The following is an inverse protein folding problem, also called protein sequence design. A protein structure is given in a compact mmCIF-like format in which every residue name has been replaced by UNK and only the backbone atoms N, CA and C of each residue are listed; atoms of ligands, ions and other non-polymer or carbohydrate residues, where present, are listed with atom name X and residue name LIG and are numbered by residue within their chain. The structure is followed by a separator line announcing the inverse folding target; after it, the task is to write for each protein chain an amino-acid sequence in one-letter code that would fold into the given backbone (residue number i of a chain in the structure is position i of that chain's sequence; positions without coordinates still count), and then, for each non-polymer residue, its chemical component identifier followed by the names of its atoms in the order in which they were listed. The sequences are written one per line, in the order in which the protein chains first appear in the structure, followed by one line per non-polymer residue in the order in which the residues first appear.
data_IF_967937943497
#
_entry.id   IF_967937943497
#
_cell.length_a   1.000
_cell.length_b   1.000
_cell.length_c   1.000
_cell.angle_alpha   90.00
_cell.angle_beta   90.00
_cell.angle_gamma   90.00
#
_symmetry.space_group_name_H-M   'P 1'
#
loop_
_entity.id
_entity.type
_entity.pdbx_description
1 polymer ?
#
# COMPACT_ATOMS: atom_id res chain seq x y z
N UNK A 1 -32.99 30.06 -40.99
CA UNK A 1 -31.28 30.51 -39.87
C UNK A 1 -31.41 30.94 -39.18
N UNK A 2 -32.46 30.81 -37.98
CA UNK A 2 -31.94 30.91 -36.62
C UNK A 2 -31.09 29.53 -36.10
N UNK A 3 -31.58 28.06 -36.32
CA UNK A 3 -31.17 26.74 -35.52
C UNK A 3 -29.86 26.66 -36.39
N UNK A 4 -29.32 27.14 -37.61
CA UNK A 4 -27.86 27.21 -38.07
C UNK A 4 -27.27 27.53 -37.24
N UNK A 5 -27.87 28.60 -37.07
CA UNK A 5 -26.94 29.98 -35.94
C UNK A 5 -26.53 29.37 -34.35
N UNK A 6 -27.68 28.43 -33.97
CA UNK A 6 -27.97 27.98 -32.82
C UNK A 6 -26.84 26.90 -32.79
N UNK A 7 -26.95 25.95 -33.73
CA UNK A 7 -25.79 25.02 -33.41
C UNK A 7 -24.28 25.42 -34.16
N UNK A 8 -24.53 26.23 -34.82
CA UNK A 8 -22.92 26.84 -35.21
C UNK A 8 -22.20 27.49 -33.56
N UNK A 9 -23.22 28.35 -32.95
CA UNK A 9 -22.57 28.39 -31.62
C UNK A 9 -22.28 27.48 -30.49
N UNK A 10 -23.10 26.40 -30.66
CA UNK A 10 -23.13 24.99 -29.50
C UNK A 10 -21.75 24.49 -29.71
N UNK A 11 -21.81 24.05 -31.26
CA UNK A 11 -20.31 23.21 -31.85
C UNK A 11 -19.21 24.20 -31.73
N UNK A 12 -19.11 25.54 -31.32
CA UNK A 12 -18.15 26.35 -30.99
C UNK A 12 -17.87 26.06 -30.22
N UNK A 13 -18.96 26.24 -29.00
CA UNK A 13 -19.07 26.22 -27.45
C UNK A 13 -18.00 24.88 -26.89
N UNK A 14 -18.33 23.70 -27.54
CA UNK A 14 -17.96 22.46 -27.57
C UNK A 14 -16.98 22.32 -27.61
N UNK A 15 -15.99 22.72 -29.03
CA UNK A 15 -14.81 22.86 -29.69
C UNK A 15 -14.12 23.51 -28.43
N UNK A 16 -14.52 25.11 -28.02
CA UNK A 16 -13.63 26.00 -27.12
C UNK A 16 -13.45 24.81 -25.38
N UNK A 17 -14.56 24.02 -25.09
CA UNK A 17 -14.59 23.73 -23.86
C UNK A 17 -13.13 21.86 -24.12
N UNK A 18 -13.11 21.32 -25.52
CA UNK A 18 -12.68 20.44 -26.10
C UNK A 18 -11.16 20.89 -26.21
N UNK A 19 -10.72 22.21 -26.19
CA UNK A 19 -9.42 22.83 -26.81
C UNK A 19 -8.79 23.24 -24.93
N UNK A 20 -10.28 23.46 -24.06
CA UNK A 20 -9.68 23.94 -22.76
C UNK A 20 -9.46 22.39 -21.85
N UNK A 21 -10.21 21.52 -22.04
CA UNK A 21 -9.54 20.42 -21.35
C UNK A 21 -8.26 20.22 -22.11
N UNK A 22 -7.94 19.90 -23.16
CA UNK A 22 -6.89 20.10 -23.93
C UNK A 22 -5.52 20.34 -23.28
N UNK A 23 -5.61 21.64 -23.22
CA UNK A 23 -4.66 22.61 -22.58
C UNK A 23 -4.27 22.20 -20.97
N UNK A 24 -5.59 22.15 -20.50
CA UNK A 24 -5.38 21.85 -18.76
C UNK A 24 -4.66 19.78 -18.65
N UNK A 25 -5.09 19.31 -19.65
CA UNK A 25 -4.42 18.03 -19.50
C UNK A 25 -2.90 18.42 -19.89
N UNK A 26 -2.44 18.43 -20.77
CA UNK A 26 -1.10 19.37 -21.23
C UNK A 26 -0.47 20.25 -19.98
N UNK A 27 -1.05 20.98 -19.35
CA UNK A 27 -0.39 21.56 -18.46
C UNK A 27 -0.19 20.65 -17.33
N UNK A 28 -1.06 20.17 -16.79
CA UNK A 28 -0.80 19.38 -15.89
C UNK A 28 0.65 18.19 -16.09
N UNK A 29 0.34 17.51 -17.22
CA UNK A 29 1.40 16.80 -17.31
C UNK A 29 3.12 17.60 -17.57
N UNK A 30 2.45 18.25 -18.26
CA UNK A 30 4.48 19.17 -17.99
C UNK A 30 4.40 19.40 -16.31
N UNK A 31 3.89 19.93 -15.38
CA UNK A 31 3.87 20.22 -14.14
C UNK A 31 4.24 19.05 -12.99
N UNK A 32 3.53 17.61 -13.54
CA UNK A 32 3.82 16.67 -12.79
C UNK A 32 4.82 15.78 -13.56
N UNK A 33 5.41 16.00 -14.80
CA UNK A 33 6.61 15.33 -15.32
C UNK A 33 7.68 14.87 -14.81
N UNK A 34 8.25 15.42 -13.79
CA UNK A 34 9.37 15.43 -12.06
C UNK A 34 9.13 14.22 -12.04
N UNK A 35 7.56 13.35 -12.02
CA UNK A 35 7.85 12.06 -11.54
C UNK A 35 7.71 11.82 -9.86
N UNK A 36 6.84 12.75 -9.34
CA UNK A 36 6.94 13.44 -7.93
C UNK A 36 5.91 13.58 -7.58
N UNK A 37 4.70 13.74 -8.13
CA UNK A 37 3.49 14.16 -7.90
C UNK A 37 2.37 12.52 -7.00
N UNK A 38 2.40 12.35 -6.08
CA UNK A 38 1.86 11.16 -5.38
C UNK A 38 0.71 10.95 -6.28
N UNK A 39 -0.05 11.90 -6.27
CA UNK A 39 -1.79 11.35 -6.70
C UNK A 39 -1.43 11.07 -8.27
N UNK A 40 -0.64 11.69 -9.04
CA UNK A 40 -0.57 11.49 -10.50
C UNK A 40 0.25 10.01 -10.25
N UNK A 41 1.30 9.80 -9.64
CA UNK A 41 2.65 8.72 -9.47
C UNK A 41 1.09 7.51 -8.99
N UNK A 42 0.28 7.39 -8.16
CA UNK A 42 -0.76 6.23 -7.13
C UNK A 42 -1.54 6.30 -8.58
N UNK A 43 -1.82 7.18 -9.59
CA UNK A 43 -2.71 6.86 -10.69
C UNK A 43 -2.33 5.70 -11.90
N UNK A 44 -1.37 6.34 -12.49
CA UNK A 44 -0.26 5.70 -12.98
C UNK A 44 -0.14 4.15 -12.49
N UNK A 45 0.33 3.75 -11.14
CA UNK A 45 0.99 2.79 -10.41
C UNK A 45 -0.97 1.77 -10.68
N UNK A 46 -1.71 2.54 -10.04
CA UNK A 46 -3.30 1.99 -10.37
C UNK A 46 -3.90 1.27 -12.02
N UNK A 47 -3.41 1.90 -12.74
CA UNK A 47 -3.31 1.66 -14.36
C UNK A 47 -2.46 0.85 -14.98
N UNK A 48 -1.43 0.96 -14.43
CA UNK A 48 -0.44 -0.51 -15.27
C UNK A 48 0.19 -1.40 -14.20
N UNK A 49 -0.16 -1.38 -12.86
CA UNK A 49 0.31 -2.53 -11.84
C UNK A 49 -0.76 -3.36 -11.29
N UNK A 50 -2.04 -2.47 -11.05
CA UNK A 50 -3.21 -3.32 -10.46
C UNK A 50 -4.20 -3.69 -11.22
N UNK A 51 -5.08 -4.73 -11.17
CA UNK A 51 -6.22 -5.38 -11.58
C UNK A 51 -7.42 -5.19 -10.38
N UNK A 52 -8.51 -4.69 -10.56
CA UNK A 52 -9.53 -5.67 -9.56
C UNK A 52 -9.73 -7.03 -10.28
N UNK A 53 -9.98 -7.44 -9.03
CA UNK A 53 -10.54 -8.94 -8.98
C UNK A 53 -11.12 -9.34 -8.88
N UNK A 54 -11.57 -10.77 -9.63
CA UNK A 54 -13.00 -11.40 -9.70
C UNK A 54 -13.70 -11.64 -8.10
N UNK A 55 -12.58 -11.90 -7.38
CA UNK A 55 -12.77 -12.41 -6.06
C UNK A 55 -13.54 -10.96 -5.42
N UNK A 56 -14.11 -10.47 -4.75
CA UNK A 56 -14.65 -8.99 -3.98
C UNK A 56 -14.24 -8.75 -2.51
N UNK A 57 -13.28 -10.44 -2.47
CA UNK A 57 -13.21 -10.44 -1.03
C UNK A 57 -11.69 -10.11 -1.47
N UNK A 58 -10.91 -10.13 -2.63
CA UNK A 58 -9.66 -9.72 -2.32
C UNK A 58 -9.25 -8.15 -2.94
N UNK A 59 -10.09 -8.06 -3.90
CA UNK A 59 -10.38 -6.59 -4.25
C UNK A 59 -9.46 -5.89 -5.13
N UNK A 60 -8.28 -5.88 -5.24
CA UNK A 60 -7.38 -5.56 -5.82
C UNK A 60 -6.31 -6.64 -5.96
N UNK A 61 -5.45 -6.69 -7.37
CA UNK A 61 -4.48 -7.48 -7.08
C UNK A 61 -3.85 -7.39 -8.33
N UNK A 62 -1.97 -7.69 -8.19
CA UNK A 62 -1.15 -6.88 -9.09
C UNK A 62 -1.01 -7.71 -10.50
N UNK A 63 -0.68 -7.00 -11.86
CA UNK A 63 -0.41 -7.83 -12.83
C UNK A 63 0.71 -8.66 -12.77
N UNK A 64 0.62 -9.59 -13.65
CA UNK A 64 2.27 -10.47 -13.62
C UNK A 64 3.24 -9.23 -14.76
N UNK A 65 4.62 -9.56 -14.56
CA UNK A 65 5.16 -8.89 -15.42
C UNK A 65 5.62 -7.82 -15.69
N UNK A 66 5.06 -6.75 -14.95
CA UNK A 66 4.95 -5.46 -15.03
C UNK A 66 6.19 -4.59 -14.69
N UNK A 67 6.84 -3.66 -15.02
CA UNK A 67 7.98 -3.02 -14.84
C UNK A 67 7.17 -1.41 -15.43
N UNK A 68 7.52 -0.59 -14.44
CA UNK A 68 7.40 0.48 -14.43
C UNK A 68 8.18 1.89 -13.50
N UNK A 69 8.54 2.78 -14.02
CA UNK A 69 9.21 4.22 -13.12
C UNK A 69 8.03 4.53 -12.68
N UNK A 70 7.87 4.83 -11.26
CA UNK A 70 7.11 5.22 -10.65
C UNK A 70 7.80 6.14 -9.27
N UNK A 71 7.32 7.33 -8.59
CA UNK A 71 7.90 8.11 -7.50
C UNK A 71 9.56 8.17 -7.69
N UNK A 72 9.72 7.90 -9.20
CA UNK A 72 11.52 8.24 -9.44
C UNK A 72 12.12 6.38 -9.23
N UNK A 73 11.51 5.90 -8.87
CA UNK A 73 12.37 4.73 -8.35
C UNK A 73 11.10 3.21 -9.32
N UNK A 74 12.11 2.36 -9.45
CA UNK A 74 11.53 1.46 -10.57
C UNK A 74 10.83 0.16 -9.71
N UNK A 75 9.19 0.16 -9.95
CA UNK A 75 8.81 -0.92 -9.14
C UNK A 75 8.25 -1.93 -10.62
N UNK A 76 9.17 -3.23 -10.29
CA UNK A 76 8.98 -4.57 -10.90
C UNK A 76 7.95 -5.71 -10.67
N UNK A 77 6.91 -6.12 -10.78
CA UNK A 77 6.10 -6.99 -10.90
C UNK A 77 6.55 -8.56 -11.51
N UNK A 78 7.09 -9.58 -10.86
CA UNK A 78 7.83 -10.75 -11.73
C UNK A 78 6.67 -11.60 -11.99
N UNK A 79 6.83 -12.80 -12.62
CA UNK A 79 5.00 -13.54 -13.07
C UNK A 79 4.10 -13.90 -12.11
N UNK A 80 4.54 -14.06 -11.24
CA UNK A 80 3.87 -14.02 -10.01
C UNK A 80 2.62 -13.07 -9.35
N UNK A 81 3.18 -11.31 -9.67
CA UNK A 81 2.94 -10.28 -9.28
C UNK A 81 3.09 -9.51 -7.93
N UNK A 82 4.42 -10.68 -7.61
CA UNK A 82 4.86 -10.28 -6.22
C UNK A 82 6.39 -9.15 -6.94
N UNK A 83 6.72 -8.38 -5.84
CA UNK A 83 7.94 -7.37 -6.41
C UNK A 83 9.27 -7.82 -5.93
N UNK A 84 9.29 -9.01 -6.64
CA UNK A 84 10.91 -9.24 -6.57
C UNK A 84 11.31 -9.22 -7.88
N UNK A 85 12.87 -9.17 -8.41
CA UNK A 85 13.38 -8.97 -9.01
C UNK A 85 13.17 -10.94 -9.99
N UNK A 86 13.10 -11.50 -9.29
CA UNK A 86 12.67 -13.13 -10.03
C UNK A 86 12.22 -13.83 -9.47
N UNK A 87 11.44 -14.67 -9.87
CA UNK A 87 10.33 -15.67 -9.61
C UNK A 87 10.51 -16.65 -8.54
N UNK A 88 9.86 -17.10 -7.87
CA UNK A 88 9.57 -17.92 -6.43
C UNK A 88 10.54 -19.15 -7.06
N UNK A 89 12.11 -19.13 -6.22
CA UNK A 89 12.57 -20.50 -6.36
C UNK A 89 12.28 -21.60 -5.36
N UNK A 90 11.78 -22.76 -5.54
CA UNK A 90 11.21 -23.61 -5.11
C UNK A 90 12.63 -24.44 -4.10
N UNK A 91 13.84 -24.31 -4.57
CA UNK A 91 14.45 -25.19 -3.98
C UNK A 91 14.80 -24.14 -2.48
N UNK A 92 14.78 -23.10 -2.72
CA UNK A 92 14.73 -22.40 -1.30
C UNK A 92 13.96 -22.39 -0.33
N UNK A 93 14.25 -21.66 0.97
CA UNK A 93 13.18 -21.39 1.88
C UNK A 93 12.33 -20.35 1.63
N UNK A 94 11.07 -19.89 1.96
CA UNK A 94 10.53 -18.77 1.62
C UNK A 94 9.97 -18.41 2.73
N UNK A 95 10.10 -16.87 2.73
CA UNK A 95 9.45 -16.19 3.69
C UNK A 95 8.60 -14.63 2.83
N UNK A 96 7.27 -14.89 3.16
CA UNK A 96 6.25 -14.10 2.73
C UNK A 96 5.74 -12.83 3.33
N UNK A 97 5.91 -11.75 2.78
CA UNK A 97 5.54 -10.35 3.36
C UNK A 97 4.26 -10.18 2.68
N UNK A 98 3.14 -10.32 3.42
CA UNK A 98 2.05 -9.65 3.14
C UNK A 98 1.72 -8.05 3.84
N UNK A 99 0.87 -7.13 3.08
CA UNK A 99 0.76 -5.74 3.16
C UNK A 99 0.18 -5.05 2.34
N UNK A 100 0.22 -3.43 2.22
CA UNK A 100 0.42 -2.69 1.69
C UNK A 100 1.10 -1.99 1.21
N UNK A 101 0.97 -0.81 0.53
CA UNK A 101 1.94 0.47 -0.24
C UNK A 101 3.39 0.53 0.63
N UNK A 102 3.68 0.26 1.82
CA UNK A 102 4.54 0.37 2.97
C UNK A 102 5.50 -1.17 2.52
N UNK A 103 4.43 -2.08 2.68
CA UNK A 103 5.29 -3.49 2.11
C UNK A 103 5.09 -3.30 0.68
N UNK A 104 5.01 -3.14 0.13
CA UNK A 104 5.23 -3.00 -1.74
C UNK A 104 6.51 -1.88 -1.58
N UNK A 105 6.75 -0.82 -1.10
CA UNK A 105 8.07 -0.19 -0.92
C UNK A 105 7.82 0.96 -2.32
N UNK A 106 6.34 1.41 -1.95
CA UNK A 106 6.46 2.76 -2.65
C UNK A 106 6.97 3.50 -2.64
N UNK A 107 7.55 4.26 -3.41
CA UNK A 107 8.75 5.34 -3.79
C UNK A 107 10.14 4.95 -2.89
N UNK A 108 10.52 3.40 -2.73
CA UNK A 108 11.77 3.29 -2.40
C UNK A 108 12.41 2.22 -3.30
N UNK A 109 13.68 2.45 -3.54
CA UNK A 109 14.34 1.64 -4.07
C UNK A 109 14.43 0.18 -3.48
N UNK A 110 15.03 0.69 -2.48
CA UNK A 110 15.60 -1.02 -1.67
C UNK A 110 14.59 -1.32 -0.72
N UNK A 111 13.17 -2.23 -0.86
CA UNK A 111 12.58 -2.16 0.37
C UNK A 111 12.94 -3.34 1.02
N UNK A 112 11.96 -3.02 2.39
CA UNK A 112 12.96 -3.69 3.56
C UNK A 112 12.78 -5.34 3.09
N UNK A 113 11.72 -5.76 2.39
CA UNK A 113 11.75 -7.41 2.08
C UNK A 113 12.98 -7.93 1.50
N UNK A 114 13.46 -6.85 0.19
CA UNK A 114 14.99 -6.65 -0.77
C UNK A 114 16.58 -6.66 0.47
N UNK A 115 16.24 -5.52 1.24
CA UNK A 115 17.33 -5.59 2.55
C UNK A 115 17.21 -6.91 3.19
N UNK A 116 15.63 -7.13 4.17
CA UNK A 116 16.43 -8.58 4.59
C UNK A 116 16.51 -9.86 4.10
N UNK A 117 16.19 -9.84 2.42
CA UNK A 117 16.54 -10.97 2.19
C UNK A 117 18.08 -11.08 2.07
N UNK A 118 18.87 -9.55 1.25
CA UNK A 118 20.67 -9.45 1.83
C UNK A 118 21.03 -9.89 2.80
N UNK A 119 20.33 -9.96 4.15
CA UNK A 119 20.93 -10.25 5.39
C UNK A 119 20.83 -11.66 5.79
N UNK A 120 19.79 -12.51 4.82
CA UNK A 120 19.67 -13.39 5.26
C UNK A 120 20.47 -14.38 4.51
N UNK A 121 20.26 -15.58 4.82
CA UNK A 121 21.56 -16.91 3.74
C UNK A 121 20.75 -17.00 2.76
N UNK A 122 21.79 -17.14 1.71
CA UNK A 122 21.38 -17.37 0.21
C UNK A 122 20.56 -18.53 0.36
N UNK A 123 20.17 -19.61 0.93
CA UNK A 123 19.32 -20.48 0.38
C UNK A 123 17.54 -19.48 1.52
N UNK A 124 17.46 -18.52 1.67
CA UNK A 124 16.20 -18.19 2.07
C UNK A 124 15.77 -16.74 0.51
N UNK A 125 14.27 -16.79 0.50
CA UNK A 125 14.20 -15.93 -0.62
C UNK A 125 12.84 -14.84 0.54
N UNK A 126 13.10 -13.79 -0.17
CA UNK A 126 11.87 -12.99 0.66
C UNK A 126 10.90 -12.55 -0.60
N UNK A 127 9.43 -12.95 -0.13
CA UNK A 127 8.59 -12.24 -1.62
C UNK A 127 7.83 -11.35 -0.57
N UNK A 128 7.48 -10.39 -1.50
CA UNK A 128 7.21 -9.20 -1.50
C UNK A 128 5.74 -9.54 -1.52
N UNK A 129 5.04 -9.36 -1.29
CA UNK A 129 3.26 -9.74 -1.74
C UNK A 129 2.73 -8.06 -1.52
N UNK A 130 2.97 -7.52 -0.86
CA UNK A 130 2.71 -5.74 -0.55
C UNK A 130 1.71 -5.56 -1.72
N UNK A 131 0.70 -4.91 -1.94
CA UNK A 131 -0.15 -4.38 -2.75
C UNK A 131 -0.84 -2.71 -2.23
N UNK A 132 -0.81 -1.95 -2.66
CA UNK A 132 -1.32 -0.85 -2.24
C UNK A 132 -2.71 -0.97 -2.74
N UNK A 133 -2.94 0.24 -1.22
CA UNK A 133 -4.55 0.43 -1.25
C UNK A 133 -5.44 -0.90 -1.27
N UNK A 134 -4.69 -2.12 -0.01
CA UNK A 134 -5.06 -2.91 0.12
C UNK A 134 -5.21 -3.57 1.65
N UNK A 135 -6.40 -4.01 2.46
CA UNK A 135 -6.48 -4.29 3.96
C UNK A 135 -5.71 -5.14 4.32
N UNK A 136 -5.41 -5.47 5.81
CA UNK A 136 -5.65 -6.97 6.27
C UNK A 136 -6.37 -7.85 5.44
N UNK A 137 -7.90 -7.44 5.52
CA UNK A 137 -9.11 -8.53 5.03
C UNK A 137 -8.71 -8.92 3.63
N UNK A 138 -8.15 -7.95 2.96
CA UNK A 138 -7.86 -8.10 1.52
C UNK A 138 -6.55 -9.12 1.21
N UNK A 139 -5.28 -8.90 2.30
CA UNK A 139 -4.38 -9.76 1.92
C UNK A 139 -4.74 -11.14 2.49
N UNK A 140 -5.37 -11.81 3.47
CA UNK A 140 -5.69 -13.02 4.17
C UNK A 140 -6.29 -13.37 3.09
N UNK A 141 -7.74 -13.16 2.26
CA UNK A 141 -7.92 -13.63 1.13
C UNK A 141 -7.53 -14.11 0.09
N UNK A 142 -6.49 -12.73 -0.13
CA UNK A 142 -5.76 -12.88 -1.34
C UNK A 142 -4.42 -14.00 -1.16
N UNK A 143 -3.92 -14.19 0.03
CA UNK A 143 -3.43 -15.17 0.35
C UNK A 143 -3.87 -16.66 0.27
N UNK A 144 -5.11 -16.94 0.99
CA UNK A 144 -5.86 -18.03 0.96
C UNK A 144 -6.05 -18.59 -0.73
N UNK A 145 -6.46 -17.59 -1.46
CA UNK A 145 -6.85 -17.99 -3.06
C UNK A 145 -5.42 -18.09 -3.88
N UNK A 146 -4.40 -17.36 -3.47
CA UNK A 146 -3.52 -17.26 -4.62
C UNK A 146 -2.16 -17.53 -4.35
N UNK A 147 -1.85 -17.34 -3.30
CA UNK A 147 -0.85 -17.79 -2.73
C UNK A 147 -0.29 -19.19 -1.84
N UNK A 148 -1.10 -19.58 -1.00
CA UNK A 148 -1.09 -20.75 -0.20
C UNK A 148 -0.47 -22.01 -0.86
N UNK A 149 -0.60 -21.88 -2.03
CA UNK A 149 0.01 -23.11 -2.90
C UNK A 149 1.58 -22.75 -3.07
N UNK A 150 2.29 -21.90 -2.37
CA UNK A 150 3.60 -21.99 -2.77
C UNK A 150 4.09 -22.24 -1.59
N UNK A 151 4.15 -23.30 -0.41
CA UNK A 151 4.39 -23.53 0.85
C UNK A 151 5.68 -22.74 1.27
N UNK A 152 5.48 -21.65 1.86
CA UNK A 152 5.86 -20.52 2.93
C UNK A 152 6.47 -21.41 4.16
N UNK A 153 7.86 -20.89 4.67
CA UNK A 153 8.36 -21.21 5.78
C UNK A 153 7.89 -20.43 6.63
N UNK A 154 7.86 -18.91 6.37
CA UNK A 154 7.48 -18.00 7.22
C UNK A 154 6.27 -17.18 6.35
N UNK A 155 5.22 -16.71 7.51
CA UNK A 155 4.26 -15.55 6.87
C UNK A 155 4.27 -14.21 7.62
N UNK A 156 5.06 -13.45 7.49
CA UNK A 156 5.34 -11.55 7.72
C UNK A 156 4.46 -10.84 7.19
N UNK A 157 2.95 -10.77 8.47
CA UNK A 157 1.65 -10.10 8.50
C UNK A 157 2.51 -8.50 8.91
N UNK A 158 2.41 -7.28 7.76
CA UNK A 158 2.91 -6.06 7.60
C UNK A 158 1.99 -5.19 7.85
N UNK A 159 1.54 -5.23 9.32
CA UNK A 159 0.03 -4.34 9.74
C UNK A 159 0.28 -3.21 9.72
N UNK A 160 -0.09 -2.28 9.13
CA UNK A 160 -0.08 -0.75 8.67
C UNK A 160 -1.25 -0.39 9.47
N UNK A 161 -1.46 1.69 9.87
CA UNK A 161 -2.65 1.85 10.66
C UNK A 161 -3.79 1.64 9.86
N UNK A 162 -4.31 1.69 8.53
CA UNK A 162 -5.25 1.64 8.05
C UNK A 162 -5.57 0.06 7.73
N UNK A 163 -5.01 -0.85 8.75
CA UNK A 163 -5.27 -2.51 7.71
C UNK A 163 -6.74 -2.38 8.66
N UNK A 164 -7.00 -2.00 9.52
CA UNK A 164 -8.53 -1.74 10.23
C UNK A 164 -9.85 -0.93 9.01
N UNK A 165 -9.28 -0.36 8.23
CA UNK A 165 -10.28 0.22 7.47
C UNK A 165 -10.65 -0.49 6.47
N UNK A 166 -12.52 -0.55 6.64
CA UNK A 166 -13.29 -1.00 5.78
C UNK A 166 -12.81 -0.41 4.12
N UNK A 167 -12.44 -1.13 3.35
CA UNK A 167 -12.28 -0.86 2.21
C UNK A 167 -13.31 -1.40 1.03
N UNK A 168 -14.25 -0.55 0.71
CA UNK A 168 -14.88 -0.82 -0.53
C UNK A 168 -14.18 -0.37 -1.82
N UNK A 169 -13.75 -1.09 -2.97
CA UNK A 169 -13.07 -1.14 -3.84
C UNK A 169 -14.08 -0.47 -5.23
N UNK A 170 -14.19 0.45 -5.56
CA UNK A 170 -15.28 1.06 -6.43
C UNK A 170 -14.27 1.45 -7.87
N UNK A 171 -15.30 0.94 -8.93
CA UNK A 171 -14.79 0.84 -10.47
C UNK A 171 -14.53 2.51 -10.70
N UNK A 172 -13.44 3.16 -10.43
CA UNK A 172 -13.09 4.53 -11.14
C UNK A 172 -14.44 4.41 -12.56
N UNK A 173 -14.16 6.04 -12.27
CA UNK A 173 -14.99 6.39 -13.94
C UNK A 173 -13.75 6.66 -14.95
N UNK A 174 -14.37 6.01 -16.14
CA UNK A 174 -12.79 6.22 -17.61
C UNK A 174 -12.65 7.31 -17.51
N UNK A 175 -13.22 8.55 -17.02
CA UNK A 175 -12.28 10.09 -17.14
C UNK A 175 -11.52 10.36 -16.14
N UNK A 176 -11.94 9.87 -14.79
CA UNK A 176 -11.15 10.36 -13.53
C UNK A 176 -9.83 9.26 -14.07
N UNK A 177 -9.77 7.75 -14.33
CA UNK A 177 -8.95 7.32 -14.80
C UNK A 177 -8.05 7.33 -15.84
N UNK A 178 -8.04 8.29 -17.11
CA UNK A 178 -7.55 8.63 -18.18
C UNK A 178 -6.86 9.92 -18.48
N UNK A 179 -7.65 11.35 -17.01
CA UNK A 179 -6.96 12.87 -17.30
C UNK A 179 -6.54 12.92 -15.77
N UNK A 180 -5.26 13.22 -16.50
CA UNK A 180 -4.67 13.46 -15.06
C UNK A 180 -4.87 15.19 -14.49
N UNK A 181 -5.33 15.77 -15.33
CA UNK A 181 -5.98 17.27 -14.45
C UNK A 181 -7.35 16.89 -13.79
N UNK A 182 -8.33 15.48 -14.17
CA UNK A 182 -9.08 15.83 -13.04
C UNK A 182 -8.55 15.23 -12.26
N UNK A 183 -7.77 14.10 -11.84
CA UNK A 183 -6.75 13.30 -10.61
C UNK A 183 -6.29 14.48 -9.83
N UNK A 184 -5.56 15.40 -10.29
CA UNK A 184 -4.87 16.60 -10.13
C UNK A 184 -5.89 17.19 -9.43
N UNK A 185 -6.54 17.77 -9.91
CA UNK A 185 -7.46 19.29 -9.06
C UNK A 185 -8.10 18.36 -8.28
N UNK A 186 -8.65 17.28 -8.34
CA UNK A 186 -9.41 16.15 -7.22
C UNK A 186 -8.62 16.65 -6.11
N UNK A 187 -7.39 16.33 -6.13
CA UNK A 187 -6.47 15.73 -4.86
C UNK A 187 -6.48 17.36 -4.34
N UNK A 188 -6.17 18.67 -5.27
CA UNK A 188 -5.95 19.82 -4.57
C UNK A 188 -6.96 20.52 -3.76
N UNK A 189 -8.30 19.92 -4.47
CA UNK A 189 -9.78 20.44 -3.51
C UNK A 189 -9.83 19.21 -2.56
N UNK A 190 -9.72 18.65 -2.62
CA UNK A 190 -9.57 17.32 -1.20
C UNK A 190 -8.73 18.01 -0.15
N UNK A 191 -7.64 18.32 -0.42
CA UNK A 191 -6.96 19.02 0.24
C UNK A 191 -6.84 20.50 1.10
N UNK A 192 -7.38 21.27 0.05
CA UNK A 192 -8.20 22.72 0.48
C UNK A 192 -9.11 22.28 1.41
N UNK A 193 -10.40 21.01 1.16
CA UNK A 193 -11.22 20.65 1.91
C UNK A 193 -10.96 20.25 3.74
N UNK A 194 -9.75 19.46 3.63
CA UNK A 194 -8.85 18.88 5.09
C UNK A 194 -8.76 20.22 5.46
N UNK A 195 -7.43 21.22 5.29
CA UNK A 195 -7.61 22.13 5.63
C UNK A 195 -8.21 23.00 6.19
N UNK A 196 -9.00 23.06 5.74
CA UNK A 196 -10.35 23.88 5.99
C UNK A 196 -11.50 22.85 6.87
N UNK A 197 -10.96 22.01 7.59
CA UNK A 197 -11.77 20.90 8.57
C UNK A 197 -13.01 20.47 7.83
N UNK A 198 -13.20 20.89 6.60
CA UNK A 198 -14.48 20.68 6.07
C UNK A 198 -14.61 18.54 5.90
N UNK A 199 -13.46 18.07 5.94
CA UNK A 199 -13.87 16.93 5.82
C UNK A 199 -12.55 16.04 6.67
N UNK A 200 -12.51 14.93 7.74
CA UNK A 200 -11.03 14.68 8.25
C UNK A 200 -10.14 14.16 7.88
N UNK A 201 -8.88 14.84 8.33
CA UNK A 201 -7.58 14.26 7.61
C UNK A 201 -7.46 13.16 8.01
N UNK A 202 -6.00 12.74 7.32
CA UNK A 202 -6.11 11.20 7.43
C UNK A 202 -5.54 10.63 8.96
N UNK A 203 -5.26 11.41 9.97
CA UNK A 203 -4.73 11.21 11.48
C UNK A 203 -6.57 10.51 11.73
N UNK A 204 -7.25 11.70 11.70
CA UNK A 204 -9.00 11.51 12.48
C UNK A 204 -9.40 9.94 11.53
N UNK A 205 -9.48 9.81 10.50
CA UNK A 205 -9.82 9.09 9.59
C UNK A 205 -8.80 8.09 9.64
N UNK A 206 -7.82 7.60 10.35
CA UNK A 206 -7.02 6.40 10.84
C UNK A 206 -7.46 5.92 12.22
N UNK A 207 -7.65 7.04 13.21
CA UNK A 207 -8.07 6.79 14.67
C UNK A 207 -9.75 6.28 14.33
N UNK A 208 -10.85 6.78 13.63
CA UNK A 208 -12.04 6.15 13.83
C UNK A 208 -12.04 4.77 12.77
N UNK A 209 -10.81 4.05 12.13
CA UNK A 209 -10.82 2.88 12.04
C UNK A 209 -10.99 1.97 13.20
N UNK A 210 -10.56 2.41 14.38
CA UNK A 210 -10.43 1.43 15.36
C UNK A 210 -11.80 1.46 16.10
N UNK A 211 -12.67 2.51 15.49
CA UNK A 211 -14.09 2.77 16.97
C UNK A 211 -15.13 1.75 15.49
N UNK A 212 -14.59 1.07 14.53
CA UNK A 212 -15.38 0.41 13.44
C UNK A 212 -15.19 -0.91 14.30
N UNK A 213 -15.72 -1.21 15.47
CA UNK A 213 -15.82 -2.84 15.97
C UNK A 213 -15.91 -3.58 15.76
N UNK A 214 -16.79 -3.77 14.60
CA UNK A 214 -17.26 -4.78 13.47
C UNK A 214 -16.41 -5.51 12.53
N UNK A 215 -15.85 -4.14 11.77
CA UNK A 215 -14.50 -4.83 10.90
C UNK A 215 -12.93 -4.95 11.68
N UNK A 216 -12.79 -4.52 12.72
CA UNK A 216 -11.63 -4.56 13.48
C UNK A 216 -12.34 -6.43 13.99
N UNK A 217 -13.23 -6.64 14.29
CA UNK A 217 -13.42 -8.22 14.76
C UNK A 217 -13.46 -8.86 13.75
N UNK A 218 -13.55 -8.52 12.29
CA UNK A 218 -13.86 -9.42 11.15
C UNK A 218 -12.02 -9.47 10.90
N UNK A 219 -11.64 -8.73 10.92
CA UNK A 219 -9.97 -8.40 10.72
C UNK A 219 -9.24 -9.21 11.91
N UNK A 220 -9.58 -9.78 12.91
CA UNK A 220 -8.70 -10.78 13.89
C UNK A 220 -9.35 -11.54 13.56
N UNK A 221 -10.44 -12.15 13.18
CA UNK A 221 -11.00 -13.45 13.01
C UNK A 221 -10.13 -14.01 11.84
N UNK A 222 -9.92 -13.03 11.36
CA UNK A 222 -9.26 -13.38 9.48
C UNK A 222 -7.70 -13.96 9.62
N UNK A 223 -7.30 -13.09 10.78
CA UNK A 223 -5.84 -13.37 11.29
C UNK A 223 -5.48 -14.21 12.28
N UNK A 224 -7.09 -15.09 12.86
CA UNK A 224 -6.66 -16.03 13.27
C UNK A 224 -6.78 -17.32 12.89
N UNK A 225 -7.32 -17.25 11.51
CA UNK A 225 -7.79 -18.53 10.84
C UNK A 225 -6.33 -18.58 9.80
N UNK A 226 -5.82 -17.09 9.64
CA UNK A 226 -4.27 -17.20 8.89
C UNK A 226 -3.67 -17.83 10.16
N UNK A 227 -3.51 -17.74 11.29
CA UNK A 227 -3.04 -18.24 12.29
C UNK A 227 -2.61 -19.88 12.43
N UNK A 228 -4.46 -20.30 11.97
CA UNK A 228 -4.41 -22.17 12.49
C UNK A 228 -4.06 -22.39 11.27
N UNK A 229 -3.85 -21.60 10.19
CA UNK A 229 -3.15 -22.51 8.95
C UNK A 229 -1.64 -22.55 9.26
N UNK A 230 -1.49 -21.52 9.59
CA UNK A 230 0.35 -21.95 9.82
C UNK A 230 0.44 -22.41 10.89
N UNK A 231 -0.07 -22.41 12.04
CA UNK A 231 0.47 -24.02 13.04
C UNK A 231 -0.20 -25.10 12.19
N UNK A 232 -0.74 -25.47 11.37
CA UNK A 232 -1.65 -26.63 10.64
C UNK A 232 -0.15 -26.82 10.10
N UNK A 233 0.16 -25.74 8.95
CA UNK A 233 0.86 -26.16 7.63
C UNK A 233 2.72 -25.96 8.62
N UNK A 234 2.81 -26.33 9.55
CA UNK A 234 4.36 -25.62 10.34
C UNK A 234 4.85 -24.57 9.88
N UNK A 235 4.11 -23.55 9.30
CA UNK A 235 4.66 -22.23 9.21
C UNK A 235 4.88 -21.28 10.21
N UNK A 236 5.95 -20.37 9.98
CA UNK A 236 6.01 -19.54 11.20
C UNK A 236 4.98 -18.32 11.21
N UNK A 237 3.98 -17.95 11.49
CA UNK A 237 3.38 -16.44 11.69
C UNK A 237 3.93 -15.56 12.29
N UNK A 238 4.18 -14.05 11.99
CA UNK A 238 4.77 -13.29 12.66
C UNK A 238 3.50 -11.90 12.18
N UNK A 239 3.32 -11.56 13.37
CA UNK A 239 2.52 -10.11 12.95
C UNK A 239 3.94 -8.81 12.95
N UNK A 240 3.62 -7.84 11.97
CA UNK A 240 5.14 -6.81 12.17
C UNK A 240 4.24 -5.51 12.22
N UNK A 241 3.91 -4.68 13.32
CA UNK A 241 3.35 -3.25 12.69
C UNK A 241 4.34 -2.88 12.24
N UNK A 242 3.99 -1.89 11.27
CA UNK A 242 4.44 -1.23 10.87
C UNK A 242 3.49 0.76 10.98
N UNK A 243 4.27 1.66 11.70
CA UNK A 243 3.82 2.49 12.04
C UNK A 243 3.44 3.96 11.01
N UNK A 244 2.56 4.72 10.76
CA UNK A 244 2.41 5.71 10.54
C UNK A 244 4.07 6.57 10.83
N UNK A 245 4.29 7.37 10.07
CA UNK A 245 5.89 8.11 10.54
C UNK A 245 5.36 9.21 10.89
N UNK A 246 4.51 10.06 10.90
CA UNK A 246 4.00 11.57 11.29
C UNK A 246 3.54 10.91 12.90
N UNK A 247 4.68 12.23 13.23
CA UNK A 247 4.14 12.33 15.23
C UNK A 247 4.80 10.90 15.83
N UNK A 248 5.61 9.92 15.62
CA UNK A 248 6.03 9.08 16.23
C UNK A 248 6.54 9.44 17.16
N UNK A 249 7.14 10.41 17.88
CA UNK A 249 7.42 10.50 19.27
C UNK A 249 5.93 10.78 20.17
N UNK A 250 4.93 11.09 19.53
CA UNK A 250 4.05 11.25 20.45
C UNK A 250 2.75 9.91 19.61
N UNK A 251 3.18 9.31 19.58
CA UNK A 251 2.39 7.94 18.76
C UNK A 251 0.84 8.05 19.01
N UNK A 252 0.03 8.37 18.14
CA UNK A 252 -1.47 8.71 18.46
C UNK A 252 -2.00 7.67 18.30
N UNK A 253 -1.77 6.04 17.58
CA UNK A 253 -2.05 5.01 17.23
C UNK A 253 -1.87 3.83 18.25
N UNK A 254 -1.41 4.01 19.59
CA UNK A 254 -1.20 3.13 20.41
C UNK A 254 -2.04 2.29 20.81
N UNK A 255 -3.71 3.01 20.93
CA UNK A 255 -4.27 1.37 21.03
C UNK A 255 -4.83 0.68 20.08
N UNK A 256 -4.03 0.99 19.02
CA UNK A 256 -3.85 -0.28 17.89
C UNK A 256 -3.27 -0.88 18.31
N UNK A 257 -2.05 -0.66 18.80
CA UNK A 257 -0.04 -1.29 18.81
C UNK A 257 -0.88 -2.23 19.92
N UNK A 258 -2.03 -1.54 21.20
CA UNK A 258 -2.38 -2.44 22.24
C UNK A 258 -3.22 -3.89 21.80
N UNK A 259 -4.05 -3.30 20.75
CA UNK A 259 -5.01 -5.20 20.30
C UNK A 259 -4.52 -5.65 19.73
N UNK A 260 -3.36 -5.51 18.92
CA UNK A 260 -2.16 -6.11 18.66
C UNK A 260 -1.59 -7.50 18.89
N UNK A 261 -1.42 -6.29 19.83
CA UNK A 261 0.01 -6.80 20.74
C UNK A 261 -0.96 -7.98 21.97
N UNK A 262 -2.29 -7.28 22.54
CA UNK A 262 -2.94 -8.37 23.28
C UNK A 262 -3.39 -9.65 22.47
N UNK A 263 -3.99 -9.28 21.16
CA UNK A 263 -4.27 -10.61 20.37
C UNK A 263 -3.26 -11.44 20.12
N UNK A 264 -2.26 -10.92 19.68
CA UNK A 264 -0.84 -11.63 19.43
C UNK A 264 -0.22 -12.33 20.42
N UNK A 265 -0.59 -12.21 21.75
CA UNK A 265 0.03 -13.30 22.64
C UNK A 265 -1.43 -13.98 23.15
N UNK A 266 -2.52 -13.72 23.01
CA UNK A 266 -3.55 -14.46 23.64
C UNK A 266 -3.66 -15.63 22.12
N UNK A 267 -3.06 -15.41 20.87
CA UNK A 267 -3.29 -16.63 19.58
C UNK A 267 -2.11 -16.95 19.69
N UNK A 268 -0.85 -17.02 20.87
CA UNK A 268 0.54 -17.25 20.46
C UNK A 268 1.42 -16.75 19.40
N UNK A 269 1.01 -16.00 18.85
CA UNK A 269 1.73 -15.01 17.53
C UNK A 269 2.61 -14.11 17.63
N UNK A 270 4.11 -14.55 17.84
CA UNK A 270 5.04 -13.43 17.72
C UNK A 270 4.71 -11.96 16.97
N UNK A 271 4.57 -11.22 17.95
CA UNK A 271 4.63 -9.91 17.57
C UNK A 271 5.87 -8.82 17.42
N UNK A 272 5.74 -8.02 16.43
CA UNK A 272 6.62 -7.06 16.57
C UNK A 272 6.29 -5.66 16.26
N UNK A 273 7.18 -4.97 16.77
CA UNK A 273 6.59 -3.42 16.89
C UNK A 273 7.68 -2.66 16.15
N UNK A 274 7.66 -2.18 14.65
CA UNK A 274 8.83 -1.42 14.12
C UNK A 274 8.83 0.36 14.77
N UNK A 275 7.82 0.20 15.34
CA UNK A 275 7.90 1.69 15.78
C UNK A 275 9.14 1.73 16.84
N UNK A 276 9.40 0.54 17.33
CA UNK A 276 10.59 1.07 18.16
C UNK A 276 11.79 1.30 17.65
N UNK A 277 11.90 0.95 16.61
CA UNK A 277 13.49 1.09 16.10
C UNK A 277 13.09 2.66 15.05
N UNK A 278 12.06 2.66 14.57
CA UNK A 278 11.54 3.87 13.98
C UNK A 278 11.42 5.26 14.60
N UNK A 279 11.46 4.92 16.32
CA UNK A 279 10.81 6.75 16.62
C UNK A 279 12.10 7.56 16.66
N UNK A 280 13.04 6.52 17.11
CA UNK A 280 14.54 7.43 17.01
C UNK A 280 14.67 8.70 16.23
N UNK A 281 14.31 8.46 15.36
CA UNK A 281 14.54 9.53 14.12
C UNK A 281 13.57 10.38 14.14
N UNK A 282 13.82 11.32 13.22
CA UNK A 282 13.39 12.23 12.79
C UNK A 282 11.83 12.21 11.68
N UNK A 283 10.70 12.25 11.35
CA UNK A 283 9.83 11.65 10.97
C UNK A 283 10.21 11.74 9.52
N UNK A 284 10.55 13.06 9.44
CA UNK A 284 10.65 14.02 7.39
C UNK A 284 12.02 13.07 7.36
N UNK A 285 12.79 12.28 7.95
CA UNK A 285 13.86 12.07 7.20
C UNK A 285 14.13 10.68 6.90
N UNK A 286 12.23 9.65 7.04
CA UNK A 286 12.29 8.56 6.60
C UNK A 286 11.04 9.19 5.85
N UNK A 287 10.78 9.62 5.37
CA UNK A 287 9.62 10.17 4.19
C UNK A 287 10.00 10.12 2.76
N UNK A 288 9.23 9.30 1.84
CA UNK A 288 9.82 9.32 0.59
C UNK A 288 10.01 11.35 -0.01
N UNK A 289 8.99 11.89 0.51
CA UNK A 289 8.80 13.25 -0.09
C UNK A 289 8.23 13.95 1.32
N UNK A 290 8.63 15.46 1.36
CA UNK A 290 7.44 15.99 2.14
C UNK A 290 6.04 15.99 1.99
N UNK A 291 5.83 15.45 1.06
CA UNK A 291 4.03 15.85 0.88
C UNK A 291 3.79 14.44 0.72
N UNK A 292 4.52 13.17 1.05
CA UNK A 292 4.64 11.70 1.05
C UNK A 292 5.32 11.07 2.11
N UNK A 293 4.42 10.32 3.14
CA UNK A 293 5.08 9.82 4.42
C UNK A 293 4.88 8.64 4.44
N UNK A 294 5.03 7.83 3.12
CA UNK A 294 5.82 6.35 2.88
C UNK A 294 6.79 6.37 3.36
N UNK A 295 7.67 5.11 3.36
CA UNK A 295 8.49 4.97 3.80
C UNK A 295 9.64 5.13 2.72
N UNK A 296 10.98 6.01 2.92
CA UNK A 296 12.07 5.68 2.17
C UNK A 296 13.06 5.14 2.33
N UNK A 297 13.81 5.04 1.03
CA UNK A 297 15.56 3.42 1.22
C UNK A 297 15.75 3.53 2.64
N UNK A 298 15.89 4.51 3.62
CA UNK A 298 16.60 4.69 4.87
C UNK A 298 15.61 3.75 5.49
N UNK A 299 14.24 4.20 5.65
CA UNK A 299 13.16 3.68 6.77
C UNK A 299 13.17 2.28 6.67
N UNK A 300 13.22 1.66 5.20
CA UNK A 300 13.34 0.51 5.06
C UNK A 300 14.63 -0.41 5.40
N UNK A 301 15.93 0.26 5.45
CA UNK A 301 16.83 -0.70 5.79
C UNK A 301 16.91 -0.48 7.58
N UNK A 302 16.45 0.42 8.27
CA UNK A 302 15.96 0.04 9.66
C UNK A 302 15.06 -0.79 9.87
N UNK A 303 13.68 -0.91 9.29
CA UNK A 303 13.04 -1.85 9.74
C UNK A 303 13.54 -3.23 9.08
N UNK A 304 14.00 -3.49 8.27
CA UNK A 304 15.01 -4.69 7.53
C UNK A 304 16.06 -5.30 8.27
N UNK A 305 17.13 -4.11 9.41
CA UNK A 305 17.67 -4.78 10.65
C UNK A 305 17.01 -4.80 11.71
N UNK A 306 16.17 -4.51 11.91
CA UNK A 306 15.08 -4.85 13.01
C UNK A 306 14.53 -6.22 13.10
N UNK A 307 14.06 -6.44 11.99
CA UNK A 307 13.27 -7.68 11.39
C UNK A 307 14.18 -8.65 11.90
N UNK A 308 15.24 -8.65 11.10
CA UNK A 308 16.38 -9.64 10.88
C UNK A 308 17.09 -10.14 12.73
N UNK A 309 16.87 -8.97 13.49
CA UNK A 309 17.59 -8.93 15.02
C UNK A 309 16.01 -9.77 15.17
N UNK A 310 15.15 -9.89 15.11
CA UNK A 310 13.77 -10.03 16.05
C UNK A 310 13.65 -11.71 15.28
N UNK A 311 13.72 -12.29 14.21
CA UNK A 311 13.82 -13.29 13.77
C UNK A 311 14.45 -14.12 13.84
N UNK A 312 15.90 -13.84 13.84
CA UNK A 312 16.68 -14.70 14.34
C UNK A 312 17.49 -15.21 15.88
N UNK A 313 16.98 -14.45 16.81
CA UNK A 313 17.85 -14.35 17.86
C UNK A 313 16.55 -15.09 18.90
N UNK A 314 15.68 -16.48 18.46
CA UNK A 314 14.48 -17.03 19.31
C UNK A 314 15.18 -18.42 19.25
#
# INVERSE_FOLDING_TARGET
MKKKKIFSNFLSFLLSLILIILILEIFVRIITSNGLNLDIEMLKYAKSHKIISANKNIGLEHRSNVKKKLMNVEIKLNSQGFRNNIDIDHSKKKILMLGDSITLGWGAQNTFSYNLEKFLNSDIQVINAGIGNTNTYMQIYNFFENYSKYNFDMIILNFFVNDFESVIIKKSNLFVKNLYFISYFKAKILKILIENSLIDNYENFYLKTIEDKEFVEVSLNLIEKLNEYCKKEKIIFVINYIPELRGMKNYKYNKQIKILENFSKQNEIKFINSLDVLQNYEDETLWVTKEDSHYNDKAHLLVSKFLKKKLLFE
#
